data_IF_147353290608
#
_entry.id   IF_147353290608
#
_cell.length_a   1.000
_cell.length_b   1.000
_cell.length_c   1.000
_cell.angle_alpha   90.00
_cell.angle_beta   90.00
_cell.angle_gamma   90.00
#
_symmetry.space_group_name_H-M   'P 1'
#
loop_
_entity.id
_entity.type
_entity.pdbx_description
1 polymer ?
#
# COMPACT_ATOMS: atom_id res chain seq x y z
N UNK A 1 -23.74 17.31 49.16
CA UNK A 1 -23.13 15.66 49.88
C UNK A 1 -24.50 14.78 49.90
N UNK A 2 -23.76 13.74 49.70
CA UNK A 2 -24.52 12.63 50.00
C UNK A 2 -23.43 11.13 49.25
N UNK A 3 -22.45 10.84 49.86
CA UNK A 3 -21.96 9.61 49.14
C UNK A 3 -22.03 8.54 49.71
N UNK A 4 -22.70 6.90 48.76
CA UNK A 4 -22.62 5.64 49.27
C UNK A 4 -23.59 5.41 48.01
N UNK A 5 -23.34 4.10 48.01
CA UNK A 5 -21.85 3.25 48.48
C UNK A 5 -21.54 2.10 47.92
N UNK A 6 -20.15 1.20 47.84
CA UNK A 6 -19.65 0.67 47.37
C UNK A 6 -21.03 -1.26 47.66
N UNK A 7 -20.96 -1.59 46.30
CA UNK A 7 -20.99 -3.31 46.80
C UNK A 7 -20.21 -3.92 45.33
N UNK A 8 -19.75 -4.90 45.58
CA UNK A 8 -19.60 -6.18 44.35
C UNK A 8 -18.71 -6.24 43.88
N UNK A 9 -17.49 -6.73 43.90
CA UNK A 9 -16.41 -7.92 43.58
C UNK A 9 -16.98 -8.79 42.50
N UNK A 10 -17.08 -8.63 41.03
CA UNK A 10 -16.92 -9.77 40.66
C UNK A 10 -15.82 -9.88 38.93
N UNK A 11 -14.85 -10.37 38.88
CA UNK A 11 -13.64 -10.17 38.34
C UNK A 11 -13.94 -11.74 37.52
N UNK A 12 -14.66 -11.31 35.99
CA UNK A 12 -14.82 -12.80 35.02
C UNK A 12 -13.50 -12.04 34.47
N UNK A 13 -13.13 -12.85 34.59
CA UNK A 13 -11.53 -12.65 33.35
C UNK A 13 -11.94 -12.43 32.10
N UNK A 14 -11.77 -11.81 31.06
CA UNK A 14 -12.02 -11.71 29.63
C UNK A 14 -11.40 -13.38 28.70
N UNK A 15 -12.36 -13.71 28.32
CA UNK A 15 -12.27 -14.53 27.55
C UNK A 15 -11.70 -14.20 25.86
N UNK A 16 -10.13 -15.14 26.51
CA UNK A 16 -9.31 -14.47 25.02
C UNK A 16 -9.97 -15.11 23.87
N UNK A 17 -10.47 -14.14 23.02
CA UNK A 17 -10.87 -14.85 21.59
C UNK A 17 -9.23 -14.54 20.85
N UNK A 18 -8.60 -15.62 20.20
CA UNK A 18 -7.64 -15.63 19.80
C UNK A 18 -7.75 -14.85 18.45
N UNK A 19 -6.82 -13.36 18.30
CA UNK A 19 -6.76 -12.74 17.26
C UNK A 19 -6.24 -13.56 15.75
N UNK A 20 -6.75 -14.25 14.88
CA UNK A 20 -6.12 -14.68 14.23
C UNK A 20 -5.42 -13.84 12.97
N UNK A 21 -6.04 -12.59 13.16
CA UNK A 21 -5.72 -11.42 11.62
C UNK A 21 -4.16 -10.87 11.39
N UNK A 22 -3.15 -11.74 12.73
CA UNK A 22 -1.74 -11.33 12.97
C UNK A 22 -1.47 -12.35 11.88
N UNK A 23 -1.62 -13.49 11.48
CA UNK A 23 -0.61 -14.48 9.90
C UNK A 23 -1.58 -13.68 8.60
N UNK A 24 -2.76 -13.22 8.76
CA UNK A 24 -2.98 -12.75 7.07
C UNK A 24 -2.33 -11.32 6.90
N UNK A 25 -2.21 -10.67 8.17
CA UNK A 25 -1.20 -9.40 8.00
C UNK A 25 0.03 -9.41 7.40
N UNK A 26 0.60 -10.64 8.10
CA UNK A 26 2.19 -10.70 8.21
C UNK A 26 2.20 -11.08 6.70
N UNK A 27 1.40 -12.16 6.26
CA UNK A 27 1.04 -12.74 4.34
C UNK A 27 1.31 -11.46 3.43
N UNK A 28 0.43 -10.50 3.88
CA UNK A 28 0.19 -9.12 3.00
C UNK A 28 1.15 -8.32 3.06
N UNK A 29 2.45 -8.30 3.79
CA UNK A 29 3.34 -7.44 4.11
C UNK A 29 4.57 -8.54 2.61
N UNK A 30 4.89 -9.67 2.58
CA UNK A 30 5.53 -10.29 2.02
C UNK A 30 5.06 -10.53 0.46
N UNK A 31 4.50 -9.16 0.20
CA UNK A 31 3.99 -9.37 -1.19
C UNK A 31 3.97 -7.84 -1.63
N UNK A 32 4.23 -6.69 0.13
CA UNK A 32 4.20 -5.70 -0.92
C UNK A 32 5.15 -5.02 -1.48
N UNK A 33 4.67 -4.22 -3.09
CA UNK A 33 5.99 -4.05 -3.83
C UNK A 33 6.35 -2.26 -3.65
N UNK A 34 7.78 -2.46 -3.52
CA UNK A 34 8.49 -1.18 -3.23
C UNK A 34 9.49 -1.00 -4.33
N UNK A 35 9.67 0.36 -3.99
CA UNK A 35 9.96 1.06 -5.43
C UNK A 35 10.82 2.47 -5.02
N UNK A 36 11.95 2.83 -6.09
CA UNK A 36 12.40 3.87 -5.57
C UNK A 36 11.95 5.50 -6.60
N UNK A 37 11.58 6.65 -6.10
CA UNK A 37 11.29 7.67 -6.97
C UNK A 37 12.11 8.62 -6.77
N UNK A 38 12.77 9.25 -8.32
CA UNK A 38 13.38 10.66 -8.50
C UNK A 38 12.51 11.28 -9.39
N UNK A 39 12.52 12.42 -8.91
CA UNK A 39 11.46 13.46 -9.37
C UNK A 39 10.37 13.16 -10.24
N UNK A 40 9.52 12.70 -9.35
CA UNK A 40 8.23 12.16 -10.25
C UNK A 40 8.43 10.97 -11.57
N UNK A 41 9.46 10.07 -11.20
CA UNK A 41 9.64 9.21 -12.06
C UNK A 41 9.87 7.64 -11.27
N UNK A 42 9.00 6.45 -11.51
CA UNK A 42 9.55 5.76 -10.75
C UNK A 42 11.21 4.83 -10.98
N UNK A 43 11.76 4.51 -10.48
CA UNK A 43 13.11 3.54 -10.93
C UNK A 43 12.81 2.46 -11.70
N UNK A 44 12.75 1.57 -13.13
CA UNK A 44 12.09 0.50 -13.01
C UNK A 44 12.76 -0.36 -12.40
N UNK A 45 14.35 -0.33 -12.32
CA UNK A 45 15.43 -1.28 -11.46
C UNK A 45 15.09 -1.70 -10.52
N UNK A 46 14.51 -0.48 -9.56
CA UNK A 46 14.07 -0.49 -8.32
C UNK A 46 12.95 -1.23 -7.78
N UNK A 47 11.85 -1.44 -8.66
CA UNK A 47 11.17 -2.44 -8.07
C UNK A 47 11.00 -3.66 -7.67
N UNK A 48 10.29 -4.19 -6.54
CA UNK A 48 10.80 -4.70 -5.84
C UNK A 48 12.33 -5.19 -5.23
N UNK A 49 12.55 -4.17 -4.63
CA UNK A 49 14.23 -4.09 -3.72
C UNK A 49 14.56 -5.12 -3.32
N UNK A 50 13.38 -5.50 -2.61
CA UNK A 50 13.36 -5.39 -1.09
C UNK A 50 13.07 -7.15 -1.28
N UNK A 51 13.22 -7.99 -2.38
CA UNK A 51 13.19 -9.28 -3.03
C UNK A 51 14.52 -9.41 -3.59
N UNK A 52 14.91 -10.83 -3.44
CA UNK A 52 16.04 -11.82 -3.99
C UNK A 52 15.64 -11.61 -5.82
N UNK A 53 16.39 -11.20 -6.43
CA UNK A 53 16.13 -11.47 -8.11
C UNK A 53 16.21 -12.96 -8.70
N UNK A 54 14.63 -12.79 -8.94
CA UNK A 54 14.53 -14.23 -9.91
C UNK A 54 13.88 -15.11 -9.08
N UNK A 55 13.78 -14.72 -7.64
CA UNK A 55 12.83 -15.84 -6.50
C UNK A 55 11.58 -15.80 -7.09
N UNK A 56 10.54 -16.45 -6.74
CA UNK A 56 8.94 -16.26 -7.17
C UNK A 56 8.43 -15.31 -6.48
N UNK A 57 8.79 -15.02 -4.90
CA UNK A 57 8.29 -13.50 -4.54
C UNK A 57 8.57 -12.32 -5.47
N UNK A 58 9.89 -11.97 -6.11
CA UNK A 58 10.44 -11.25 -6.70
C UNK A 58 9.29 -11.02 -8.01
N UNK A 59 9.26 -12.27 -8.75
CA UNK A 59 8.07 -12.43 -10.02
C UNK A 59 6.81 -12.18 -9.32
N UNK A 60 6.17 -12.35 -8.58
CA UNK A 60 4.82 -11.98 -7.90
C UNK A 60 4.38 -10.68 -7.46
N UNK A 61 6.18 -10.29 -6.92
CA UNK A 61 5.96 -8.53 -6.55
C UNK A 61 5.99 -7.93 -8.03
N UNK A 62 6.32 -7.68 -9.12
CA UNK A 62 6.54 -7.37 -10.27
C UNK A 62 5.20 -7.34 -10.78
N UNK A 63 4.94 -8.98 -10.86
CA UNK A 63 2.95 -8.67 -11.45
C UNK A 63 2.31 -7.90 -10.21
N UNK A 64 2.23 -7.87 -9.07
CA UNK A 64 1.32 -6.80 -8.29
C UNK A 64 1.88 -5.37 -8.39
N UNK A 65 3.05 -5.08 -8.51
CA UNK A 65 3.72 -3.57 -8.65
C UNK A 65 2.88 -2.70 -10.31
N UNK A 66 3.11 -3.83 -11.20
CA UNK A 66 1.98 -3.31 -12.38
C UNK A 66 0.76 -3.03 -12.00
N UNK A 67 0.18 -3.96 -11.47
CA UNK A 67 -1.15 -3.61 -11.23
C UNK A 67 -1.35 -2.40 -10.30
N UNK A 68 -0.19 -2.28 -9.51
CA UNK A 68 -0.35 -0.67 -8.11
C UNK A 68 -0.15 0.32 -9.07
N UNK A 69 0.72 0.51 -10.09
CA UNK A 69 1.04 1.35 -10.84
C UNK A 69 -0.24 1.66 -11.89
N UNK A 70 -1.07 0.70 -12.18
CA UNK A 70 -2.12 1.01 -12.94
C UNK A 70 -3.49 1.81 -11.84
N UNK A 71 -3.61 0.82 -10.72
CA UNK A 71 -4.54 1.65 -9.68
C UNK A 71 -3.95 2.72 -9.38
N UNK A 72 -2.67 3.42 -9.01
CA UNK A 72 -2.59 4.55 -8.60
C UNK A 72 -2.88 5.63 -9.69
N UNK A 73 -2.63 5.01 -10.90
CA UNK A 73 -2.77 6.37 -12.29
C UNK A 73 -4.16 6.45 -12.36
N UNK A 74 -5.07 5.49 -11.88
CA UNK A 74 -6.69 5.58 -12.17
C UNK A 74 -7.16 6.49 -11.32
N UNK A 75 -6.74 6.71 -9.55
CA UNK A 75 -7.12 7.08 -8.49
C UNK A 75 -6.35 8.61 -8.23
N UNK A 76 -4.72 9.07 -9.17
CA UNK A 76 -4.46 10.51 -9.46
C UNK A 76 -5.39 11.06 -10.48
N UNK A 77 -5.75 10.34 -11.29
CA UNK A 77 -6.65 10.60 -12.24
C UNK A 77 -7.86 11.39 -11.83
N UNK A 78 -8.57 10.79 -11.21
CA UNK A 78 -9.59 10.84 -10.26
C UNK A 78 -9.71 12.71 -9.65
N UNK A 79 -8.82 12.35 -9.43
CA UNK A 79 -7.84 13.67 -7.97
C UNK A 79 -8.04 15.04 -9.10
N UNK A 80 -7.22 15.04 -10.14
CA UNK A 80 -6.86 15.71 -11.33
C UNK A 80 -8.33 16.61 -12.06
N UNK A 81 -9.42 15.42 -11.80
CA UNK A 81 -10.44 15.81 -12.76
C UNK A 81 -11.31 16.48 -11.71
N UNK A 82 -10.86 15.99 -10.67
CA UNK A 82 -12.01 16.73 -9.25
C UNK A 82 -11.56 17.90 -8.84
N UNK A 83 -10.31 18.26 -9.17
CA UNK A 83 -9.63 19.28 -8.37
C UNK A 83 -9.31 20.24 -9.14
N UNK A 84 -9.48 21.63 -9.12
CA UNK A 84 -9.47 22.37 -9.87
C UNK A 84 -7.74 22.78 -9.66
N UNK A 85 -7.40 23.52 -11.18
CA UNK A 85 -6.13 23.69 -10.96
C UNK A 85 -5.66 25.87 -10.08
N UNK A 86 -4.78 25.78 -9.48
CA UNK A 86 -3.69 25.29 -9.48
C UNK A 86 -3.57 24.17 -8.38
N UNK A 87 -4.53 23.47 -7.46
CA UNK A 87 -4.68 22.80 -6.58
C UNK A 87 -4.33 21.18 -6.69
N UNK A 88 -4.62 21.27 -8.20
CA UNK A 88 -4.11 19.93 -8.93
C UNK A 88 -2.90 19.77 -8.99
N UNK A 89 -1.88 20.64 -8.90
CA UNK A 89 -0.84 20.17 -10.06
C UNK A 89 0.13 19.05 -9.31
N UNK A 90 0.23 18.72 -8.12
CA UNK A 90 0.91 17.71 -7.68
C UNK A 90 -0.32 15.93 -8.04
N UNK A 91 -1.32 16.30 -7.54
CA UNK A 91 -1.68 15.34 -8.36
C UNK A 91 -1.60 14.83 -10.18
N UNK A 92 -1.37 16.16 -11.07
CA UNK A 92 -1.46 15.46 -12.15
C UNK A 92 0.44 15.33 -12.43
N UNK A 93 1.11 15.68 -11.48
CA UNK A 93 2.81 15.04 -11.91
C UNK A 93 2.58 13.64 -11.34
N UNK A 94 1.93 13.02 -10.71
CA UNK A 94 1.69 11.64 -9.69
C UNK A 94 0.95 10.88 -10.44
N UNK A 95 -0.09 11.11 -11.09
CA UNK A 95 -0.68 10.42 -12.32
C UNK A 95 0.36 10.46 -13.01
N UNK A 96 0.84 11.56 -14.49
CA UNK A 96 2.14 11.22 -15.05
C UNK A 96 2.80 10.17 -15.00
N UNK A 97 3.27 10.18 -13.34
CA UNK A 97 4.53 9.30 -12.79
C UNK A 97 4.11 7.74 -12.91
N UNK A 98 2.79 7.64 -12.26
CA UNK A 98 2.21 6.38 -12.45
C UNK A 98 1.55 5.81 -13.75
N UNK A 99 0.80 6.54 -14.40
CA UNK A 99 0.65 5.95 -15.70
C UNK A 99 1.57 5.65 -16.46
N UNK A 100 2.70 6.42 -16.56
CA UNK A 100 3.93 5.95 -17.55
C UNK A 100 4.27 4.96 -16.75
N UNK A 101 4.95 4.52 -15.13
CA UNK A 101 5.29 3.49 -15.34
C UNK A 101 3.88 2.14 -15.38
N UNK A 102 3.38 2.08 -15.41
CA UNK A 102 2.01 1.64 -15.73
C UNK A 102 2.31 1.61 -17.56
N UNK A 103 2.21 1.64 -17.97
CA UNK A 103 2.47 1.52 -19.46
C UNK A 103 4.18 1.00 -20.28
N UNK A 104 5.36 1.31 -19.10
CA UNK A 104 6.57 1.11 -19.52
C UNK A 104 6.77 -0.11 -18.46
N UNK A 105 6.58 -0.37 -17.32
CA UNK A 105 6.92 -1.53 -16.52
C UNK A 105 6.67 -2.98 -17.27
N UNK A 106 7.73 -3.48 -17.81
CA UNK A 106 7.51 -4.87 -17.91
C UNK A 106 7.58 -5.60 -16.71
N UNK A 107 6.56 -6.43 -16.16
CA UNK A 107 6.50 -7.42 -14.82
C UNK A 107 7.59 -8.56 -14.88
N UNK A 108 7.85 -9.35 -15.73
CA UNK A 108 8.65 -10.05 -16.73
C UNK A 108 10.41 -10.22 -16.86
N UNK A 109 10.10 -8.58 -17.14
CA UNK A 109 12.10 -8.51 -17.60
C UNK A 109 12.83 -8.19 -15.90
N UNK A 110 13.57 -9.51 -15.98
CA UNK A 110 14.73 -9.45 -15.43
C UNK A 110 15.49 -8.38 -14.50
#
# INVERSE_FOLDING_TARGET
MKIQGWMGMAALLPALLSTTAASAEAESELTQPRWRQEQYRIVPRSVCYNYRRGSIEYRRCRVEAKQRFRQRCQEYGDKVENTQYPYNLDDQRKQRMYCTAARSFNPLSL
#
